data_IF_164995035074
#
_entry.id   IF_164995035074
#
_cell.length_a   1.000
_cell.length_b   1.000
_cell.length_c   1.000
_cell.angle_alpha   90.00
_cell.angle_beta   90.00
_cell.angle_gamma   90.00
#
_symmetry.space_group_name_H-M   'P 1'
#
loop_
_entity.id
_entity.type
_entity.pdbx_description
1 polymer ?
#
# COMPACT_ATOMS: atom_id res chain seq x y z
N UNK A 1 0.05 8.16 -14.30
CA UNK A 1 0.02 8.19 -12.75
C UNK A 1 1.27 8.78 -12.92
N UNK A 2 2.03 9.94 -12.23
CA UNK A 2 2.81 10.66 -11.70
C UNK A 2 4.27 9.66 -11.26
N UNK A 3 5.34 9.22 -12.07
CA UNK A 3 6.39 7.83 -11.98
C UNK A 3 7.17 8.04 -10.33
N UNK A 4 6.48 9.34 -9.50
CA UNK A 4 7.39 9.16 -8.49
C UNK A 4 6.31 10.04 -7.51
N UNK A 5 5.46 9.40 -6.32
CA UNK A 5 5.16 9.36 -5.12
C UNK A 5 5.62 10.10 -3.99
N UNK A 6 5.32 11.23 -3.28
CA UNK A 6 6.43 11.61 -2.25
C UNK A 6 6.04 10.46 -1.09
N UNK A 7 8.09 10.22 -0.72
CA UNK A 7 7.77 9.90 0.52
C UNK A 7 6.88 9.94 1.65
N UNK A 8 6.85 9.15 2.92
CA UNK A 8 6.03 9.82 4.51
C UNK A 8 6.99 11.16 4.82
N UNK A 9 8.55 10.67 4.43
CA UNK A 9 9.31 11.89 4.94
C UNK A 9 9.24 13.19 4.38
N UNK A 10 9.19 12.90 2.89
CA UNK A 10 8.86 14.35 2.16
C UNK A 10 7.64 14.78 2.67
N UNK A 11 6.46 14.26 2.69
CA UNK A 11 5.33 14.85 3.32
C UNK A 11 5.24 15.42 4.55
N UNK A 12 5.99 14.77 5.31
CA UNK A 12 6.01 15.34 7.02
C UNK A 12 7.27 16.86 6.64
N UNK A 13 8.31 16.58 5.67
CA UNK A 13 8.80 17.84 5.61
C UNK A 13 8.61 18.74 4.99
N UNK A 14 7.53 18.61 3.98
CA UNK A 14 6.62 19.58 3.35
C UNK A 14 5.61 20.45 4.21
N UNK A 15 5.10 19.26 5.53
CA UNK A 15 4.02 19.74 6.18
C UNK A 15 4.86 20.31 7.47
N UNK A 16 6.05 20.42 7.44
CA UNK A 16 6.76 21.17 8.39
C UNK A 16 7.23 22.75 8.01
N UNK A 17 7.81 22.71 6.80
CA UNK A 17 8.21 23.64 5.75
C UNK A 17 6.99 24.77 6.03
N UNK A 18 5.52 24.68 5.47
CA UNK A 18 4.64 25.04 5.46
C UNK A 18 4.25 25.34 6.89
N UNK A 19 4.18 24.93 7.90
CA UNK A 19 4.41 25.07 9.28
C UNK A 19 5.13 26.54 9.90
N UNK A 20 6.00 26.70 9.58
CA UNK A 20 7.26 26.89 9.84
C UNK A 20 7.34 28.90 9.23
N UNK A 21 6.64 28.33 7.84
CA UNK A 21 6.44 29.99 7.24
C UNK A 21 4.93 29.44 6.00
N UNK A 22 3.98 30.12 6.98
CA UNK A 22 2.74 29.96 6.51
C UNK A 22 2.71 30.99 5.29
N UNK A 23 1.80 30.59 4.54
CA UNK A 23 1.12 31.78 3.19
C UNK A 23 0.36 32.88 3.95
N UNK A 24 0.81 33.75 3.32
CA UNK A 24 0.92 35.53 3.83
C UNK A 24 -0.65 35.05 3.33
N UNK A 25 -1.39 34.90 2.41
CA UNK A 25 -2.95 34.79 1.97
C UNK A 25 -3.92 33.62 2.56
N UNK A 26 -4.63 34.83 3.27
CA UNK A 26 -5.44 33.81 4.39
C UNK A 26 -6.39 32.70 3.86
N UNK A 27 -6.56 33.09 2.65
CA UNK A 27 -7.33 32.14 1.69
C UNK A 27 -6.94 30.82 1.37
N UNK A 28 -5.72 30.84 1.00
CA UNK A 28 -4.37 29.74 0.54
C UNK A 28 -4.07 29.17 2.05
N UNK A 29 -3.81 30.18 3.09
CA UNK A 29 -3.52 29.33 4.43
C UNK A 29 -4.77 28.51 4.95
N UNK A 30 -5.79 29.50 5.04
CA UNK A 30 -6.96 27.83 5.62
C UNK A 30 -7.20 26.65 4.17
N UNK A 31 -6.57 26.69 3.22
CA UNK A 31 -6.56 25.81 2.43
C UNK A 31 -5.16 24.55 2.75
N UNK A 32 -4.35 25.20 2.99
CA UNK A 32 -2.89 24.65 2.98
C UNK A 32 -2.74 23.95 4.23
N UNK A 33 -3.54 24.73 5.50
CA UNK A 33 -3.92 23.75 6.90
C UNK A 33 -4.71 22.84 6.81
N UNK A 34 -5.52 22.91 5.85
CA UNK A 34 -6.74 21.46 5.64
C UNK A 34 -5.49 20.10 4.73
N UNK A 35 -4.77 20.55 3.88
CA UNK A 35 -4.13 19.87 3.28
C UNK A 35 -3.24 19.34 4.45
N UNK A 36 -2.57 19.72 5.00
CA UNK A 36 -1.56 19.66 6.15
C UNK A 36 -1.77 18.36 7.25
N UNK A 37 -3.37 18.78 7.75
CA UNK A 37 -4.28 17.50 8.56
C UNK A 37 -4.70 16.96 7.91
N UNK A 38 -4.97 16.73 6.59
CA UNK A 38 -4.86 15.31 5.83
C UNK A 38 -3.67 14.57 5.70
N UNK A 39 -3.00 15.06 5.63
CA UNK A 39 -1.34 14.69 5.54
C UNK A 39 -1.06 14.08 6.58
N UNK A 40 -0.99 14.58 7.64
CA UNK A 40 -0.58 14.33 9.10
C UNK A 40 -1.84 13.15 10.05
N UNK A 41 -3.04 13.39 8.99
CA UNK A 41 -3.82 11.94 9.49
C UNK A 41 -4.05 10.67 8.92
N UNK A 42 -3.44 11.00 7.51
CA UNK A 42 -2.95 9.76 6.74
C UNK A 42 -1.59 8.93 7.10
N UNK A 43 -0.83 9.75 6.95
CA UNK A 43 0.77 9.41 7.82
C UNK A 43 0.56 8.76 9.35
N UNK A 44 -0.60 8.91 9.96
CA UNK A 44 -0.87 8.90 11.61
C UNK A 44 -1.56 7.18 11.09
N UNK A 45 -2.45 7.58 10.32
CA UNK A 45 -3.03 5.96 10.31
C UNK A 45 -2.18 5.06 9.36
N UNK A 46 -1.29 5.34 8.42
CA UNK A 46 0.05 4.55 8.14
C UNK A 46 0.73 3.98 8.99
N UNK A 47 1.25 4.74 10.09
CA UNK A 47 1.91 4.38 11.63
C UNK A 47 1.65 2.92 12.51
N UNK A 48 0.21 3.45 12.29
CA UNK A 48 -0.77 2.62 13.42
C UNK A 48 -1.52 0.48 12.22
N UNK A 49 -1.53 1.14 10.97
CA UNK A 49 -2.23 0.23 10.26
C UNK A 49 -0.76 -1.00 9.78
N UNK A 50 0.35 -0.04 9.22
CA UNK A 50 0.78 -0.39 8.60
C UNK A 50 1.66 -1.98 8.72
N UNK A 51 1.84 -1.97 10.09
CA UNK A 51 2.58 -3.96 10.09
C UNK A 51 1.25 -4.63 9.64
N UNK A 52 0.09 -4.28 10.94
CA UNK A 52 -1.19 -5.08 10.43
C UNK A 52 -1.83 -5.09 8.97
N UNK A 53 -1.84 -4.42 8.35
CA UNK A 53 -2.14 -4.14 6.57
C UNK A 53 -1.44 -5.11 5.66
N UNK A 54 0.13 -4.80 6.14
CA UNK A 54 1.59 -5.77 5.57
C UNK A 54 0.96 -7.30 5.78
N UNK A 55 1.03 -7.59 6.88
CA UNK A 55 0.28 -9.40 7.14
C UNK A 55 -0.58 -9.62 6.24
N UNK A 56 -1.74 -8.74 6.39
CA UNK A 56 -2.88 -9.12 5.96
C UNK A 56 -3.03 -8.90 4.15
N UNK A 57 -2.26 -8.12 3.99
CA UNK A 57 -1.55 -8.38 2.18
C UNK A 57 -1.00 -8.98 1.72
N UNK A 58 -0.11 -10.18 2.67
CA UNK A 58 0.23 -10.91 2.42
C UNK A 58 -0.12 -12.14 2.50
N UNK A 59 -1.04 -12.36 3.52
CA UNK A 59 -2.08 -13.45 3.57
C UNK A 59 -2.79 -13.38 2.40
N UNK A 60 -3.41 -12.20 1.96
CA UNK A 60 -4.42 -12.74 0.68
C UNK A 60 -3.91 -13.12 -0.24
N UNK A 61 -2.99 -12.47 -0.51
CA UNK A 61 -2.16 -12.95 -2.28
C UNK A 61 -1.81 -14.81 -2.16
N UNK A 62 -1.22 -15.05 -0.75
CA UNK A 62 -1.01 -16.34 -0.01
C UNK A 62 -2.24 -17.56 -0.51
N UNK A 63 -3.22 -17.27 0.05
CA UNK A 63 -4.18 -17.28 0.34
C UNK A 63 -4.88 -17.93 -1.22
N UNK A 64 -5.00 -16.61 -2.20
CA UNK A 64 -5.49 -16.40 -3.20
C UNK A 64 -4.48 -16.67 -4.55
N UNK A 65 -2.73 -16.95 -4.29
CA UNK A 65 -2.63 -16.92 -5.97
C UNK A 65 -2.38 -18.51 -5.97
N UNK A 66 -2.70 -18.95 -6.80
CA UNK A 66 -2.71 -20.51 -7.28
C UNK A 66 -1.16 -21.00 -7.15
N UNK A 67 -0.49 -20.86 -7.35
CA UNK A 67 1.11 -21.18 -7.01
C UNK A 67 1.17 -20.81 -6.15
N UNK A 68 0.37 -20.52 -4.85
CA UNK A 68 1.01 -20.96 -3.54
C UNK A 68 -0.25 -22.52 -2.81
N UNK A 69 -0.73 -22.65 -3.94
CA UNK A 69 -2.26 -23.54 -3.47
C UNK A 69 -1.36 -25.18 -3.22
N UNK A 70 -0.01 -24.95 -3.43
CA UNK A 70 0.52 -26.34 -3.10
C UNK A 70 1.87 -25.84 -2.07
N UNK A 71 1.74 -24.94 -1.48
CA UNK A 71 2.61 -24.47 -0.35
C UNK A 71 1.68 -25.12 0.89
N UNK A 72 2.57 -26.33 1.66
CA UNK A 72 2.16 -26.82 2.44
C UNK A 72 1.84 -26.00 3.97
N UNK A 73 2.88 -24.72 4.11
CA UNK A 73 2.44 -24.28 5.60
C UNK A 73 2.32 -22.61 4.57
N UNK A 74 1.36 -22.09 5.78
CA UNK A 74 1.64 -20.57 6.00
C UNK A 74 2.66 -20.38 7.00
N UNK A 75 3.82 -19.46 6.17
CA UNK A 75 4.41 -19.04 7.04
C UNK A 75 3.84 -18.19 8.50
N UNK A 76 4.60 -18.42 9.40
CA UNK A 76 4.47 -18.18 10.29
C UNK A 76 5.01 -17.13 11.17
N UNK A 77 6.63 -16.97 10.76
CA UNK A 77 7.31 -16.12 11.11
C UNK A 77 8.00 -14.87 10.00
N UNK A 78 8.06 -13.45 10.14
CA UNK A 78 8.26 -12.32 9.01
C UNK A 78 9.47 -12.82 8.13
N UNK A 79 10.51 -13.45 8.63
CA UNK A 79 11.60 -13.98 7.55
C UNK A 79 11.08 -15.10 7.14
N UNK A 80 10.21 -16.18 7.19
CA UNK A 80 9.74 -17.08 6.39
C UNK A 80 8.37 -15.94 5.29
N UNK A 81 7.80 -15.47 6.00
CA UNK A 81 7.12 -14.79 4.76
C UNK A 81 8.21 -14.03 4.08
N UNK A 82 9.15 -13.31 4.02
CA UNK A 82 9.81 -12.36 3.43
C UNK A 82 10.39 -13.64 2.38
N UNK A 83 11.24 -14.47 2.42
CA UNK A 83 11.66 -15.79 1.59
C UNK A 83 10.41 -16.19 0.40
N UNK A 84 9.28 -16.49 1.05
CA UNK A 84 8.12 -17.44 0.42
C UNK A 84 7.38 -16.36 -0.16
N UNK A 85 7.18 -14.87 0.02
CA UNK A 85 7.11 -13.70 -1.06
C UNK A 85 7.79 -13.58 -1.95
N UNK A 86 9.25 -13.32 -1.70
CA UNK A 86 10.66 -13.43 -2.72
C UNK A 86 10.35 -14.94 -3.89
N UNK A 87 10.11 -15.89 -3.32
CA UNK A 87 10.03 -17.15 -3.89
C UNK A 87 8.90 -16.96 -5.26
N UNK A 88 7.65 -16.37 -4.31
CA UNK A 88 6.40 -16.22 -5.48
C UNK A 88 6.71 -15.42 -6.38
N UNK A 89 7.31 -13.78 -6.16
CA UNK A 89 7.54 -13.02 -6.97
C UNK A 89 8.25 -13.66 -7.80
N UNK A 90 9.70 -14.10 -7.98
CA UNK A 90 10.11 -14.75 -8.46
C UNK A 90 9.63 -15.54 -9.46
N UNK A 91 8.53 -16.43 -9.52
CA UNK A 91 8.26 -17.63 -10.27
C UNK A 91 6.83 -16.77 -11.14
N UNK A 92 6.23 -15.38 -10.54
CA UNK A 92 5.58 -15.05 -11.47
C UNK A 92 6.45 -14.13 -12.53
N UNK A 93 7.55 -14.03 -12.12
CA UNK A 93 8.40 -12.91 -13.43
C UNK A 93 8.95 -14.08 -13.89
N UNK A 94 8.96 -15.37 -13.89
CA UNK A 94 9.54 -16.10 -14.86
C UNK A 94 8.18 -16.55 -15.32
N UNK A 95 6.77 -16.76 -15.35
CA UNK A 95 5.54 -16.61 -15.80
C UNK A 95 5.02 -15.79 -17.01
N UNK A 96 5.86 -14.52 -16.14
CA UNK A 96 5.48 -13.37 -17.04
C UNK A 96 6.47 -13.09 -18.29
N UNK A 97 7.37 -13.86 -18.48
CA UNK A 97 8.70 -13.65 -19.12
C UNK A 97 8.18 -14.69 -20.19
N UNK A 98 8.03 -15.85 -19.41
CA UNK A 98 7.05 -16.72 -20.53
C UNK A 98 5.88 -16.65 -21.38
N UNK A 99 5.09 -15.49 -21.19
CA UNK A 99 3.76 -15.12 -21.80
C UNK A 99 2.63 -16.15 -21.29
N UNK A 100 2.98 -16.72 -19.78
CA UNK A 100 2.28 -18.14 -19.53
C UNK A 100 1.15 -17.51 -18.45
N UNK A 101 1.44 -16.20 -18.15
CA UNK A 101 0.17 -15.68 -17.28
C UNK A 101 -1.29 -15.38 -18.14
N UNK A 102 -2.03 -16.18 -17.32
CA UNK A 102 -3.95 -15.60 -17.90
C UNK A 102 -3.97 -14.87 -16.28
N UNK A 103 -4.14 -13.50 -16.87
CA UNK A 103 -4.72 -12.62 -15.81
C UNK A 103 -6.23 -12.74 -15.41
N UNK A 104 -6.36 -13.75 -14.32
CA UNK A 104 -7.35 -14.83 -13.92
C UNK A 104 -8.80 -13.86 -13.22
N UNK A 105 -9.65 -14.37 -13.37
CA UNK A 105 -10.66 -13.01 -12.31
C UNK A 105 -10.48 -13.34 -11.20
N UNK A 106 -9.66 -14.41 -9.99
CA UNK A 106 -9.22 -14.63 -8.82
C UNK A 106 -8.06 -13.78 -8.49
N UNK A 107 -6.92 -13.55 -9.52
CA UNK A 107 -6.03 -12.56 -9.38
C UNK A 107 -6.32 -11.10 -9.45
N UNK A 108 -6.95 -11.00 -10.25
CA UNK A 108 -7.46 -9.67 -10.31
C UNK A 108 -9.00 -9.30 -9.42
N UNK A 109 -9.71 -9.78 -9.16
CA UNK A 109 -10.37 -9.39 -7.57
C UNK A 109 -9.66 -9.16 -6.30
N UNK A 110 -8.47 -10.78 -6.07
CA UNK A 110 -7.94 -10.36 -4.78
C UNK A 110 -6.71 -8.99 -4.65
N UNK A 111 -6.27 -8.38 -6.77
CA UNK A 111 -5.45 -7.23 -6.43
C UNK A 111 -6.40 -5.80 -5.74
N UNK A 112 -7.96 -6.39 -6.44
CA UNK A 112 -9.64 -5.23 -6.77
C UNK A 112 -9.37 -4.96 -4.81
N UNK A 113 -9.28 -6.08 -4.43
CA UNK A 113 -9.50 -6.11 -2.57
C UNK A 113 -8.17 -5.22 -2.11
N UNK A 114 -6.96 -5.68 -2.35
CA UNK A 114 -6.06 -5.36 -1.72
C UNK A 114 -5.59 -3.75 -1.93
N UNK A 115 -5.99 -3.38 -3.07
CA UNK A 115 -6.62 -2.09 -3.84
C UNK A 115 -7.38 -0.98 -2.72
N UNK A 116 -8.28 -1.82 -2.58
CA UNK A 116 -9.46 -0.90 -1.62
C UNK A 116 -9.12 -0.93 -0.48
N UNK A 117 -8.32 -1.72 0.31
CA UNK A 117 -8.24 -1.93 1.91
C UNK A 117 -6.84 -0.86 1.72
N UNK A 118 -5.77 -0.60 0.84
CA UNK A 118 -4.64 0.40 0.52
C UNK A 118 -5.55 1.69 0.92
N UNK A 119 -6.68 1.87 -0.22
CA UNK A 119 -7.36 3.15 -0.34
C UNK A 119 -8.02 3.04 1.23
N UNK A 120 -8.27 2.26 1.88
CA UNK A 120 -9.10 2.68 3.37
C UNK A 120 -8.50 3.33 3.69
N UNK A 121 -6.98 3.09 4.11
CA UNK A 121 -5.98 3.68 4.77
C UNK A 121 -5.79 5.19 4.62
N UNK A 122 -5.45 5.39 3.02
CA UNK A 122 -5.31 6.03 2.59
C UNK A 122 -6.09 7.52 2.49
N UNK A 123 -7.78 6.93 2.41
CA UNK A 123 -9.03 7.83 2.32
C UNK A 123 -10.32 7.14 2.83
N UNK A 124 -10.54 6.88 3.96
CA UNK A 124 -11.29 6.09 4.38
C UNK A 124 -12.88 7.03 4.03
N UNK A 125 -13.27 7.51 3.76
CA UNK A 125 -14.41 8.27 3.19
C UNK A 125 -14.60 7.37 1.49
N UNK A 126 -13.84 6.84 0.90
CA UNK A 126 -14.00 6.27 -0.36
C UNK A 126 -13.97 5.08 -0.85
N UNK A 127 -14.36 4.35 0.29
CA UNK A 127 -14.75 2.94 0.95
C UNK A 127 -16.16 2.65 0.70
N UNK A 128 -16.26 2.68 -0.79
CA UNK A 128 -18.22 1.98 -0.68
C UNK A 128 -18.56 0.85 -1.26
#
# INVERSE_FOLDING_TARGET
MPLNRPTRIELLDAVESYLREPVTDAKADAFYRRVAGNVLAIVQRELLQANQFVMQERLLLWTRLPECANATAIPTTEEQTQQACSEINQRLCDQIQQDEIAFDTRLTSTLLEIAQLKLAIDNPRHVV
#
